data_IF_479022377668
#
_entry.id   IF_479022377668
#
_cell.length_a   1.000
_cell.length_b   1.000
_cell.length_c   1.000
_cell.angle_alpha   90.00
_cell.angle_beta   90.00
_cell.angle_gamma   90.00
#
_symmetry.space_group_name_H-M   'P 1'
#
loop_
_entity.id
_entity.type
_entity.pdbx_description
1 polymer ?
#
# COMPACT_ATOMS: atom_id res chain seq x y z
N UNK A 1 3.19 -7.45 8.93
CA UNK A 1 2.11 -7.42 8.12
C UNK A 1 0.58 -7.21 8.83
N UNK A 2 0.50 -6.14 9.28
CA UNK A 2 -0.83 -5.58 9.32
C UNK A 2 -1.69 -5.00 7.91
N UNK A 3 -1.98 -6.10 6.92
CA UNK A 3 -2.85 -5.40 6.22
C UNK A 3 -4.36 -5.75 5.82
N UNK A 4 -5.20 -5.16 5.42
CA UNK A 4 -6.61 -5.47 5.28
C UNK A 4 -6.63 -5.25 3.68
N UNK A 5 -7.60 -6.43 3.23
CA UNK A 5 -7.96 -5.95 2.03
C UNK A 5 -9.61 -6.04 1.93
N UNK A 6 -10.13 -5.44 1.19
CA UNK A 6 -11.86 -5.00 1.23
C UNK A 6 -12.06 -4.86 -0.22
N UNK A 7 -13.26 -5.78 -0.19
CA UNK A 7 -14.09 -5.72 -1.98
C UNK A 7 -13.19 -6.29 -2.92
N UNK A 8 -12.59 -7.30 -2.65
CA UNK A 8 -11.60 -8.15 -3.64
C UNK A 8 -10.52 -7.43 -3.85
N UNK A 9 -9.80 -6.13 -3.05
CA UNK A 9 -8.72 -5.44 -3.98
C UNK A 9 -8.87 -4.24 -4.06
N UNK A 10 -10.00 -3.74 -4.04
CA UNK A 10 -11.00 -2.39 -4.07
C UNK A 10 -10.64 -1.20 -3.10
N UNK A 11 -10.08 -1.51 -2.29
CA UNK A 11 -9.76 -1.15 -0.43
C UNK A 11 -8.55 -2.09 0.00
N UNK A 12 -7.04 -1.84 0.04
CA UNK A 12 -6.48 -1.47 0.90
C UNK A 12 -5.82 -1.19 1.70
N UNK A 13 -6.21 -1.53 3.52
CA UNK A 13 -5.32 -0.62 4.55
C UNK A 13 -4.14 -1.43 5.29
N UNK A 14 -3.04 -0.54 5.17
CA UNK A 14 -1.68 -1.35 5.68
C UNK A 14 -1.68 -0.17 7.46
N UNK A 15 -1.55 -1.04 8.78
CA UNK A 15 -1.70 -0.19 10.05
C UNK A 15 -0.64 -0.93 10.31
N UNK A 16 0.83 -1.61 9.64
CA UNK A 16 2.22 -1.79 10.11
C UNK A 16 2.56 -1.02 11.07
N UNK A 17 3.60 -1.25 11.68
CA UNK A 17 4.39 -0.31 12.35
C UNK A 17 5.84 -0.15 11.64
N UNK A 18 6.21 -1.08 10.75
CA UNK A 18 7.72 -1.32 10.26
C UNK A 18 7.44 -1.57 8.32
N UNK A 19 6.60 -0.27 7.79
CA UNK A 19 6.42 -0.46 6.23
C UNK A 19 7.77 0.15 6.09
N UNK A 20 8.51 -1.08 4.99
CA UNK A 20 9.21 -0.77 4.01
C UNK A 20 8.54 -1.26 2.80
N UNK A 21 9.77 -1.43 1.77
CA UNK A 21 9.61 -1.94 0.31
C UNK A 21 8.59 -3.46 0.11
N UNK A 22 8.77 -3.75 1.05
CA UNK A 22 8.32 -5.63 1.14
C UNK A 22 6.66 -5.10 1.40
N UNK A 23 6.39 -4.35 2.28
CA UNK A 23 4.77 -4.31 2.25
C UNK A 23 4.26 -3.97 1.26
N UNK A 24 5.07 -3.28 0.19
CA UNK A 24 4.17 -2.62 -0.96
C UNK A 24 4.10 -3.86 -2.20
N UNK A 25 5.21 -4.79 -2.48
CA UNK A 25 5.24 -5.80 -2.86
C UNK A 25 3.96 -6.90 -2.57
N UNK A 26 3.65 -6.84 -1.34
CA UNK A 26 2.34 -7.65 -0.92
C UNK A 26 1.40 -7.34 -1.05
N UNK A 27 1.09 -5.77 -1.13
CA UNK A 27 0.15 -4.94 -1.30
C UNK A 27 -0.62 -5.44 -2.79
N UNK A 28 0.78 -5.33 -3.99
CA UNK A 28 0.15 -5.52 -5.26
C UNK A 28 -0.40 -6.80 -5.27
N UNK A 29 -0.16 -7.77 -4.99
CA UNK A 29 -0.70 -9.40 -4.76
C UNK A 29 -2.44 -8.76 -4.43
N UNK A 30 -2.89 -8.50 -3.79
CA UNK A 30 -4.24 -7.98 -3.52
C UNK A 30 -4.67 -7.25 -4.21
N UNK A 31 -4.08 -6.17 -5.07
CA UNK A 31 -4.85 -5.16 -5.89
C UNK A 31 -4.82 -5.77 -7.61
N UNK A 32 -4.41 -7.01 -7.76
CA UNK A 32 -4.93 -7.63 -9.09
C UNK A 32 -6.37 -8.53 -8.94
N UNK A 33 -6.83 -8.46 -8.27
CA UNK A 33 -8.38 -8.88 -7.92
C UNK A 33 -8.96 -7.85 -8.39
N UNK A 34 -8.90 -6.51 -8.15
CA UNK A 34 -10.14 -5.40 -8.56
C UNK A 34 -9.57 -4.86 -9.46
N UNK A 35 -10.92 -4.47 -10.47
CA UNK A 35 -9.75 -3.57 -11.84
C UNK A 35 -10.13 -1.88 -11.56
N UNK A 36 -9.93 -1.75 -9.76
CA UNK A 36 -9.15 -0.45 -9.53
C UNK A 36 -8.57 -0.16 -7.92
N UNK A 37 -8.17 -0.31 -7.71
CA UNK A 37 -7.99 0.01 -5.95
C UNK A 37 -7.53 1.10 -5.20
N UNK A 38 -7.61 1.38 -4.25
CA UNK A 38 -6.85 2.49 -3.28
C UNK A 38 -6.27 1.69 -2.38
N UNK A 39 -5.30 2.31 -1.55
CA UNK A 39 -4.09 1.63 -0.67
C UNK A 39 -3.85 2.87 0.57
N UNK A 40 -4.39 2.72 1.54
CA UNK A 40 -3.93 3.14 2.79
C UNK A 40 -2.90 2.93 3.77
N UNK A 41 -2.07 3.68 4.22
CA UNK A 41 -1.33 3.12 4.88
C UNK A 41 -1.31 4.15 6.32
N UNK A 42 -0.75 3.62 7.75
CA UNK A 42 -0.66 4.51 8.51
C UNK A 42 0.83 5.13 8.23
N UNK A 43 0.49 6.58 8.52
CA UNK A 43 2.04 7.89 8.36
C UNK A 43 2.81 7.47 9.31
N UNK A 44 2.52 7.04 10.78
CA UNK A 44 3.51 7.14 11.66
C UNK A 44 4.24 5.58 11.53
N UNK A 45 3.70 4.92 10.63
CA UNK A 45 4.35 3.60 10.40
C UNK A 45 5.52 3.10 9.22
N UNK A 46 5.21 4.25 8.53
CA UNK A 46 7.02 4.09 7.52
C UNK A 46 8.03 3.88 8.27
N UNK A 47 8.54 3.05 8.25
CA UNK A 47 10.19 2.83 8.45
C UNK A 47 10.80 4.13 8.51
N UNK A 48 10.58 4.92 7.54
CA UNK A 48 11.69 5.96 6.86
C UNK A 48 11.09 6.87 5.92
N UNK A 49 11.07 7.88 5.49
CA UNK A 49 10.56 8.92 4.25
C UNK A 49 10.89 8.50 3.16
N UNK A 50 12.13 7.89 2.68
CA UNK A 50 12.68 6.86 1.92
C UNK A 50 12.18 5.87 1.37
N UNK A 51 11.11 5.29 2.59
CA UNK A 51 10.58 4.13 2.40
C UNK A 51 9.25 4.49 1.70
N UNK A 52 8.99 5.84 2.37
CA UNK A 52 7.40 5.95 2.49
C UNK A 52 7.14 6.54 0.53
N UNK A 53 8.63 7.61 0.25
CA UNK A 53 8.33 7.65 -1.29
C UNK A 53 9.34 6.23 -2.13
N UNK A 54 9.66 5.20 -1.46
CA UNK A 54 10.07 3.80 -2.76
C UNK A 54 8.30 3.24 -2.87
N UNK A 55 7.72 3.49 -1.74
CA UNK A 55 6.33 2.59 -1.57
C UNK A 55 5.25 3.21 -2.70
N UNK A 56 5.74 4.53 -2.83
CA UNK A 56 4.42 4.93 -3.85
C UNK A 56 5.14 5.19 -5.27
N UNK A 57 6.55 5.20 -5.34
CA UNK A 57 6.61 4.83 -6.32
C UNK A 57 6.52 4.06 -7.23
N UNK A 58 6.34 2.66 -6.47
CA UNK A 58 6.39 1.10 -6.47
C UNK A 58 4.57 1.06 -7.25
N UNK A 59 4.22 1.90 -6.24
CA UNK A 59 2.54 1.60 -6.50
C UNK A 59 2.25 2.05 -7.74
N UNK A 60 2.74 3.45 -7.98
CA UNK A 60 1.89 3.92 -9.23
C UNK A 60 2.87 3.49 -10.69
N UNK A 61 4.00 2.58 -10.48
CA UNK A 61 4.20 2.18 -11.69
C UNK A 61 3.50 0.93 -11.96
N UNK A 62 3.01 0.73 -11.10
CA UNK A 62 1.78 -0.76 -11.05
C UNK A 62 0.52 -0.12 -11.35
N UNK A 63 0.64 0.89 -12.00
CA UNK A 63 -1.13 2.41 -11.84
C UNK A 63 -2.00 2.04 -11.05
N UNK A 64 -1.63 2.31 -9.36
CA UNK A 64 -2.21 2.72 -8.50
C UNK A 64 -2.08 4.09 -8.09
N UNK A 65 -2.55 4.96 -8.37
CA UNK A 65 -2.32 6.45 -8.20
C UNK A 65 -3.38 6.90 -6.42
N UNK A 66 -4.12 5.60 -6.38
CA UNK A 66 -4.82 6.17 -5.01
C UNK A 66 -4.13 5.67 -4.25
N UNK A 67 -3.18 6.66 -3.57
CA UNK A 67 -2.54 6.79 -2.26
C UNK A 67 -2.42 7.16 -1.34
N UNK A 68 -2.98 7.13 0.14
CA UNK A 68 -3.56 7.69 1.35
C UNK A 68 -2.36 7.12 2.14
N UNK A 69 -2.22 8.51 3.27
CA UNK A 69 -1.78 8.30 4.36
C UNK A 69 -2.76 8.43 5.88
N UNK A 70 -2.92 8.14 6.72
CA UNK A 70 -3.71 8.32 7.77
C UNK A 70 -2.87 8.34 9.31
#
# INVERSE_FOLDING_TARGET
NNIYSIGFGALIICLDNNITKEIADEILKFTNNSSTSRVVFKDSGFKSDADKTNIKEILKINNIDEFITI
#
